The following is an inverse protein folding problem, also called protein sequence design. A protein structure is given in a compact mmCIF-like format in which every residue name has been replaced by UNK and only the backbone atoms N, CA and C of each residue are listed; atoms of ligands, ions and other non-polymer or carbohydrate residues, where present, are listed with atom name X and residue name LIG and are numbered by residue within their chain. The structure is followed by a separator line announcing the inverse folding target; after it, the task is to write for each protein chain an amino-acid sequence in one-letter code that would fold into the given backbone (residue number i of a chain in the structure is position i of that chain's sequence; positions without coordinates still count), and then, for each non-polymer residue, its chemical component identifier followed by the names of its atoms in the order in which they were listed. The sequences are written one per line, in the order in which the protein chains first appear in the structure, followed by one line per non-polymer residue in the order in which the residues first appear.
data_IF_901173836118
#
_entry.id   IF_901173836118
#
_cell.length_a   1.000
_cell.length_b   1.000
_cell.length_c   1.000
_cell.angle_alpha   90.00
_cell.angle_beta   90.00
_cell.angle_gamma   90.00
#
_symmetry.space_group_name_H-M   'P 1'
#
loop_
_entity.id
_entity.type
_entity.pdbx_description
1 polymer ?
#
# COMPACT_ATOMS: atom_id res chain seq x y z
N UNK A 1 22.26 -0.37 -5.81
CA UNK A 1 22.09 -1.34 -5.87
C UNK A 1 20.48 -1.90 -5.91
N UNK A 2 20.44 -3.55 -6.71
CA UNK A 2 19.05 -3.94 -6.59
C UNK A 2 18.79 -4.37 -4.82
N UNK A 3 17.87 -3.76 -4.38
CA UNK A 3 17.44 -4.17 -2.94
C UNK A 3 16.88 -5.30 -2.84
N UNK A 4 17.90 -6.18 -2.01
CA UNK A 4 17.93 -7.69 -1.90
C UNK A 4 16.82 -7.46 -0.19
N UNK A 5 16.04 -8.77 -0.07
CA UNK A 5 14.96 -8.44 1.03
C UNK A 5 15.45 -9.87 1.92
N UNK A 6 15.40 -9.40 3.42
CA UNK A 6 16.07 -10.31 4.13
C UNK A 6 15.26 -11.94 4.12
N UNK A 7 13.86 -11.78 3.80
CA UNK A 7 13.43 -12.95 3.40
C UNK A 7 13.87 -13.43 2.14
N UNK A 8 14.45 -13.13 1.22
CA UNK A 8 15.06 -13.85 0.18
C UNK A 8 16.73 -14.15 0.51
N UNK A 9 17.36 -13.06 1.37
CA UNK A 9 18.76 -13.69 1.58
C UNK A 9 18.56 -15.23 2.80
N UNK A 10 17.71 -14.92 3.55
CA UNK A 10 17.17 -16.05 4.13
C UNK A 10 17.41 -17.58 3.72
N UNK A 11 16.27 -17.73 2.36
CA UNK A 11 16.08 -19.11 1.90
C UNK A 11 17.82 -19.08 0.73
N UNK A 12 18.90 -17.89 0.53
CA UNK A 12 19.58 -18.17 -0.58
C UNK A 12 21.06 -18.54 -0.11
N UNK A 13 20.74 -17.42 0.84
CA UNK A 13 22.27 -17.34 2.05
C UNK A 13 21.82 -17.86 3.49
N UNK A 14 21.81 -18.51 4.17
CA UNK A 14 21.03 -18.55 5.54
C UNK A 14 22.36 -18.25 6.33
N UNK A 15 23.77 -18.26 6.01
CA UNK A 15 24.82 -17.65 6.85
C UNK A 15 25.02 -16.40 6.06
N UNK A 16 24.39 -16.18 5.39
CA UNK A 16 24.97 -14.53 5.34
C UNK A 16 23.91 -13.70 5.86
N UNK A 17 22.64 -14.39 6.56
CA UNK A 17 21.29 -13.97 6.65
C UNK A 17 21.58 -13.40 7.79
N UNK A 18 22.43 -13.58 8.93
CA UNK A 18 22.57 -12.54 10.37
C UNK A 18 23.57 -11.59 10.32
N UNK A 19 24.39 -11.90 9.21
CA UNK A 19 25.43 -10.75 8.63
C UNK A 19 24.70 -9.69 8.49
N UNK A 20 23.79 -9.81 7.39
CA UNK A 20 22.95 -8.58 6.90
C UNK A 20 22.00 -7.95 8.01
N UNK A 21 21.46 -9.06 8.46
CA UNK A 21 20.03 -8.14 9.76
C UNK A 21 21.09 -7.44 10.38
N UNK A 22 22.23 -8.34 11.14
CA UNK A 22 23.14 -7.08 11.92
C UNK A 22 23.34 -6.49 11.58
N UNK A 23 23.95 -5.99 10.78
CA UNK A 23 24.20 -4.66 9.82
C UNK A 23 22.91 -3.83 9.52
N UNK A 24 22.29 -4.08 9.48
CA UNK A 24 21.12 -3.13 8.66
C UNK A 24 20.55 -2.95 10.39
N UNK A 25 19.88 -3.67 11.24
CA UNK A 25 19.81 -3.20 12.46
C UNK A 25 20.21 -2.47 13.18
N UNK A 26 21.71 -2.80 13.02
CA UNK A 26 22.73 -1.74 14.09
C UNK A 26 23.22 -0.65 12.67
N UNK A 27 22.63 -0.37 11.71
CA UNK A 27 22.77 0.48 11.21
C UNK A 27 22.37 2.26 11.87
N UNK A 28 23.26 3.64 11.57
CA UNK A 28 22.84 4.43 12.61
C UNK A 28 21.35 5.18 12.29
N UNK A 29 21.21 5.00 11.11
CA UNK A 29 19.72 5.88 11.00
C UNK A 29 18.66 4.43 10.83
N UNK A 30 18.62 3.37 11.52
CA UNK A 30 17.95 2.22 11.55
C UNK A 30 16.89 2.89 12.82
N UNK A 31 15.75 2.44 12.81
CA UNK A 31 14.54 2.53 14.06
C UNK A 31 13.57 1.98 14.19
N UNK A 32 14.35 1.49 15.53
CA UNK A 32 14.12 0.40 16.19
C UNK A 32 12.10 0.64 16.94
N UNK A 33 11.78 -0.33 16.44
CA UNK A 33 10.00 -0.47 17.14
C UNK A 33 10.08 -0.83 18.37
N UNK A 34 10.89 -1.64 18.88
CA UNK A 34 10.68 -1.91 20.21
C UNK A 34 9.81 -3.34 20.14
N UNK A 35 9.36 -3.86 19.09
CA UNK A 35 7.97 -4.56 19.00
C UNK A 35 8.60 -6.41 18.41
N UNK A 36 8.72 -7.30 18.90
CA UNK A 36 9.21 -8.76 18.85
C UNK A 36 8.54 -8.94 18.06
N UNK A 37 8.75 -9.60 16.90
CA UNK A 37 8.24 -10.43 16.38
C UNK A 37 8.74 -11.82 15.85
N UNK A 38 8.06 -13.02 16.21
CA UNK A 38 8.42 -14.32 16.32
C UNK A 38 7.11 -15.13 15.43
N UNK A 39 7.52 -15.62 14.07
CA UNK A 39 7.23 -16.24 13.33
C UNK A 39 6.05 -17.55 14.29
N UNK A 40 5.41 -18.54 13.73
CA UNK A 40 4.79 -19.47 14.20
C UNK A 40 5.95 -20.61 13.71
N UNK A 41 6.60 -21.28 14.39
CA UNK A 41 7.20 -22.52 14.57
C UNK A 41 8.42 -22.39 14.70
N UNK A 42 9.06 -20.62 14.43
CA UNK A 42 10.62 -20.45 14.38
C UNK A 42 10.98 -19.78 15.86
N UNK A 43 12.26 -20.66 15.81
CA UNK A 43 13.25 -20.60 17.16
C UNK A 43 13.23 -19.60 17.57
N UNK A 44 13.32 -18.23 16.66
CA UNK A 44 14.34 -16.76 16.83
C UNK A 44 12.59 -15.70 17.23
N UNK A 45 12.40 -15.15 17.69
CA UNK A 45 12.02 -13.92 17.98
C UNK A 45 12.96 -12.59 17.03
N UNK A 46 12.72 -11.56 16.43
CA UNK A 46 13.41 -10.55 15.82
C UNK A 46 12.61 -9.27 16.48
N UNK A 47 13.61 -8.08 16.59
CA UNK A 47 12.85 -7.14 16.39
C UNK A 47 12.40 -5.99 15.60
N UNK A 48 11.23 -5.56 15.21
CA UNK A 48 11.02 -5.26 14.21
C UNK A 48 11.61 -3.42 13.82
N UNK A 49 12.58 -3.43 13.19
CA UNK A 49 13.11 -2.10 12.53
C UNK A 49 12.78 -1.42 11.22
N UNK A 50 12.66 0.01 11.08
CA UNK A 50 13.10 0.66 9.76
C UNK A 50 14.50 0.89 9.25
N UNK A 51 14.60 0.48 8.29
CA UNK A 51 16.20 0.37 7.50
C UNK A 51 16.35 1.83 6.58
N UNK A 52 16.58 3.01 6.88
CA UNK A 52 16.44 4.14 5.70
C UNK A 52 17.54 4.34 5.55
N UNK A 53 18.23 3.54 4.40
CA UNK A 53 19.35 3.70 3.57
C UNK A 53 18.75 5.54 2.59
N UNK A 54 20.26 5.90 1.83
CA UNK A 54 19.83 6.79 1.06
C UNK A 54 19.23 6.90 0.07
N UNK A 55 18.78 5.79 -0.39
CA UNK A 55 18.06 5.45 -1.83
C UNK A 55 16.96 6.12 -0.82
N UNK A 56 16.37 5.52 0.09
CA UNK A 56 15.56 6.12 0.58
C UNK A 56 15.12 7.21 0.48
N UNK A 57 15.56 8.05 1.00
CA UNK A 57 15.71 9.78 1.20
C UNK A 57 15.43 10.07 -0.61
N UNK A 58 16.14 9.41 -1.26
CA UNK A 58 16.07 10.07 -2.48
C UNK A 58 14.57 9.65 -3.65
N UNK A 59 13.71 8.85 -3.28
CA UNK A 59 12.74 8.02 -3.37
C UNK A 59 11.47 8.69 -2.63
N UNK A 60 11.64 9.21 -1.60
CA UNK A 60 10.81 10.38 -1.04
C UNK A 60 10.73 11.54 -1.47
N UNK A 61 11.93 12.42 -2.23
CA UNK A 61 12.46 13.53 -2.31
C UNK A 61 11.71 13.64 -3.95
N UNK A 62 11.59 12.06 -4.65
CA UNK A 62 10.68 12.12 -6.03
C UNK A 62 9.56 11.84 -5.65
N UNK A 63 8.73 11.39 -5.18
CA UNK A 63 7.54 11.11 -4.47
C UNK A 63 6.72 12.80 -4.04
N UNK A 64 7.47 13.46 -3.08
CA UNK A 64 7.18 14.73 -2.70
C UNK A 64 7.16 15.98 -4.25
N UNK A 65 8.28 15.64 -4.80
CA UNK A 65 8.05 16.38 -5.29
C UNK A 65 6.93 16.28 -7.15
N UNK A 66 6.73 14.86 -7.40
CA UNK A 66 5.50 14.29 -7.96
C UNK A 66 3.98 14.82 -7.32
N UNK A 67 4.38 15.06 -6.15
CA UNK A 67 3.09 15.19 -5.39
C UNK A 67 2.93 16.60 -5.11
N UNK A 68 3.73 17.77 -5.05
CA UNK A 68 3.53 19.55 -5.93
C UNK A 68 3.22 19.91 -7.34
N UNK A 69 3.81 19.17 -8.21
CA UNK A 69 3.55 18.52 -9.44
C UNK A 69 1.70 18.53 -9.60
N UNK A 70 1.60 17.66 -8.95
CA UNK A 70 -0.45 16.95 -8.66
C UNK A 70 -0.87 18.12 -8.19
N UNK A 71 -0.31 18.98 -7.13
CA UNK A 71 -1.26 19.75 -6.29
C UNK A 71 -1.32 20.91 -7.58
N UNK A 72 -0.43 21.39 -7.99
CA UNK A 72 -0.29 22.63 -8.76
C UNK A 72 -1.75 22.69 -9.97
N UNK A 73 -1.36 21.48 -10.71
CA UNK A 73 -2.53 20.55 -11.72
C UNK A 73 -3.96 20.71 -11.18
N UNK A 74 -4.36 20.30 -9.49
CA UNK A 74 -5.31 19.74 -8.95
C UNK A 74 -6.14 21.47 -8.32
N UNK A 75 -5.28 22.52 -8.21
CA UNK A 75 -5.89 23.53 -8.27
C UNK A 75 -6.37 24.62 -9.17
N UNK A 76 -6.04 23.41 -10.72
CA UNK A 76 -6.09 24.26 -11.99
C UNK A 76 -7.93 23.42 -12.41
N UNK A 77 -8.18 22.51 -11.57
CA UNK A 77 -9.70 21.73 -12.26
C UNK A 77 -10.59 21.84 -11.32
N UNK A 78 -11.60 21.75 -12.15
CA UNK A 78 -12.73 22.09 -11.89
C UNK A 78 -13.55 20.53 -10.82
N UNK A 79 -13.96 21.13 -9.64
CA UNK A 79 -13.82 19.67 -8.30
C UNK A 79 -14.99 18.77 -8.88
N UNK A 80 -15.68 19.09 -10.14
CA UNK A 80 -16.72 17.45 -10.86
C UNK A 80 -15.36 16.15 -11.19
N UNK A 81 -14.39 17.02 -11.68
CA UNK A 81 -13.50 16.15 -12.23
C UNK A 81 -12.66 15.72 -10.97
N UNK A 82 -12.16 16.34 -10.09
CA UNK A 82 -11.14 15.62 -8.65
C UNK A 82 -12.57 14.60 -8.06
N UNK A 83 -14.11 14.79 -8.35
CA UNK A 83 -14.77 13.64 -7.78
C UNK A 83 -14.49 12.67 -8.59
N UNK A 84 -15.01 12.91 -9.74
CA UNK A 84 -15.08 11.44 -11.03
C UNK A 84 -13.36 10.91 -10.81
N UNK A 85 -12.21 12.10 -10.50
CA UNK A 85 -11.28 10.80 -11.01
C UNK A 85 -10.70 10.43 -9.55
N UNK A 86 -11.47 10.96 -8.21
CA UNK A 86 -11.17 9.88 -7.21
C UNK A 86 -12.19 9.01 -7.23
N UNK A 87 -13.36 8.71 -7.87
CA UNK A 87 -14.12 7.48 -7.99
C UNK A 87 -13.60 6.52 -8.74
N UNK A 88 -12.97 6.87 -9.98
CA UNK A 88 -12.36 5.83 -10.71
C UNK A 88 -11.30 5.34 -9.80
N UNK A 89 -10.20 6.50 -9.50
CA UNK A 89 -9.23 5.94 -8.16
C UNK A 89 -9.65 4.53 -7.31
N UNK A 90 -10.83 5.15 -6.68
CA UNK A 90 -11.09 3.99 -5.59
C UNK A 90 -11.83 2.56 -6.30
N UNK A 91 -12.32 2.80 -7.54
CA UNK A 91 -12.64 1.53 -8.25
C UNK A 91 -11.25 0.79 -8.92
N UNK A 92 -10.08 1.19 -9.31
CA UNK A 92 -8.89 0.69 -10.00
C UNK A 92 -8.33 0.05 -8.62
N UNK A 93 -7.84 0.85 -7.50
CA UNK A 93 -7.42 0.44 -6.06
C UNK A 93 -8.16 -1.27 -5.65
N UNK A 94 -9.75 -1.15 -5.50
CA UNK A 94 -10.40 -2.26 -5.39
C UNK A 94 -10.10 -3.34 -6.42
N UNK A 95 -9.46 -2.80 -7.28
CA UNK A 95 -9.64 -3.88 -8.63
C UNK A 95 -8.46 -4.49 -8.89
N UNK A 96 -7.20 -3.61 -8.27
CA UNK A 96 -5.53 -3.89 -7.74
C UNK A 96 -5.55 -4.92 -6.62
N UNK A 97 -6.19 -4.22 -5.27
CA UNK A 97 -6.69 -5.54 -4.18
C UNK A 97 -6.97 -6.89 -4.77
N UNK A 98 -8.17 -6.93 -5.30
CA UNK A 98 -8.72 -8.17 -5.80
C UNK A 98 -7.59 -8.85 -6.68
N UNK A 99 -7.12 -8.39 -7.73
CA UNK A 99 -6.40 -9.09 -8.52
C UNK A 99 -4.95 -10.00 -7.65
N UNK A 100 -4.28 -8.75 -6.27
CA UNK A 100 -3.84 -9.36 -5.72
C UNK A 100 -3.66 -10.61 -4.88
N UNK A 101 -5.14 -10.76 -4.31
CA UNK A 101 -5.66 -11.84 -3.88
C UNK A 101 -6.23 -12.78 -4.25
N UNK A 102 -6.44 -13.06 -5.92
CA UNK A 102 -6.49 -13.46 -6.64
C UNK A 102 -7.87 -13.97 -6.76
N UNK A 103 -8.68 -12.83 -6.55
CA UNK A 103 -10.56 -12.93 -6.69
C UNK A 103 -10.63 -12.16 -8.02
N UNK A 104 -11.14 -12.73 -9.42
CA UNK A 104 -11.41 -12.28 -10.01
C UNK A 104 -12.50 -11.32 -10.15
N UNK A 105 -12.51 -10.14 -9.86
CA UNK A 105 -13.28 -8.93 -10.22
C UNK A 105 -13.33 -8.19 -11.43
N UNK A 106 -14.37 -7.89 -12.15
CA UNK A 106 -14.40 -7.28 -13.49
C UNK A 106 -14.88 -5.89 -13.31
N UNK A 107 -14.13 -4.82 -14.04
CA UNK A 107 -14.33 -3.19 -13.31
C UNK A 107 -16.07 -2.97 -13.53
N UNK A 108 -16.68 -3.77 -15.27
CA UNK A 108 -18.10 -3.90 -15.04
C UNK A 108 -18.82 -3.74 -14.09
N UNK A 109 -18.28 -5.08 -13.32
CA UNK A 109 -19.39 -5.36 -12.23
C UNK A 109 -19.19 -4.87 -10.84
N UNK A 110 -18.20 -4.16 -10.62
CA UNK A 110 -18.17 -3.10 -9.76
C UNK A 110 -18.34 -1.95 -9.54
N UNK A 111 -18.56 -1.32 -10.52
CA UNK A 111 -19.47 -0.52 -11.37
C UNK A 111 -21.08 -0.61 -11.09
N UNK A 112 -21.55 -1.55 -11.68
CA UNK A 112 -22.68 -1.94 -11.52
C UNK A 112 -23.19 -2.22 -9.78
N UNK A 113 -22.75 -3.11 -8.88
CA UNK A 113 -22.84 -3.26 -7.56
C UNK A 113 -22.56 -1.75 -7.11
N UNK A 114 -22.07 -0.95 -6.96
CA UNK A 114 -21.57 0.54 -6.29
C UNK A 114 -23.00 1.21 -7.20
N UNK A 115 -23.66 0.92 -8.26
CA UNK A 115 -24.63 1.57 -8.67
C UNK A 115 -26.18 1.19 -7.76
N UNK A 116 -25.90 0.05 -7.77
CA UNK A 116 -27.10 -0.87 -7.20
C UNK A 116 -27.16 -0.38 -5.79
N UNK A 117 -26.20 -0.04 -5.03
CA UNK A 117 -25.66 0.18 -3.80
C UNK A 117 -26.90 1.72 -3.76
N UNK A 118 -26.54 3.00 -4.24
CA UNK A 118 -26.70 4.08 -4.31
C UNK A 118 -28.25 4.09 -5.08
N UNK A 119 -28.60 3.36 -5.59
CA UNK A 119 -29.97 3.43 -5.71
C UNK A 119 -31.25 2.79 -4.79
N UNK A 120 -30.54 2.01 -3.78
CA UNK A 120 -31.38 1.20 -2.33
C UNK A 120 -31.00 2.06 -1.00
N UNK A 121 -31.07 3.32 -1.40
CA UNK A 121 -30.74 4.12 -0.37
C UNK A 121 -31.68 5.37 -0.34
N UNK A 122 -32.55 5.28 -0.87
CA UNK A 122 -33.30 6.21 -1.26
C UNK A 122 -34.97 6.07 -0.68
N UNK A 123 -35.75 7.24 0.08
CA UNK A 123 -36.29 6.68 0.90
C UNK A 123 -37.73 6.17 1.55
N UNK A 124 -37.73 5.04 2.02
CA UNK A 124 -38.88 5.13 2.30
C UNK A 124 -40.42 5.77 1.96
N UNK A 125 -41.66 4.50 1.62
CA UNK A 125 -43.09 5.03 1.58
C UNK A 125 -43.87 5.39 0.71
N UNK A 126 -43.91 4.50 -0.27
CA UNK A 126 -45.46 4.91 -0.97
C UNK A 126 -46.27 3.68 -0.75
N UNK A 127 -47.82 3.62 -0.14
CA UNK A 127 -49.17 2.63 -0.36
C UNK A 127 -48.88 2.19 -1.26
N UNK A 128 -49.47 0.58 -1.42
CA UNK A 128 -50.37 0.21 -2.57
C UNK A 128 -51.25 0.16 -1.62
N UNK A 129 -52.85 0.48 -1.95
CA UNK A 129 -53.70 0.44 -1.72
C UNK A 129 -53.87 -1.39 -2.17
#
# INVERSE_FOLDING_TARGET
MKYESLSKIYYVSPDNYMKEYTSRFMFPYSMHLGIRIRQYNRKHDFEAFFYYPNEIAILLEKIHKSYEEFLAVESQVPPVVLHQFSLLSILDEVKSTNDIEGVRSTRKRNKRNHRWRTTEIGPAGKHRQ
#
